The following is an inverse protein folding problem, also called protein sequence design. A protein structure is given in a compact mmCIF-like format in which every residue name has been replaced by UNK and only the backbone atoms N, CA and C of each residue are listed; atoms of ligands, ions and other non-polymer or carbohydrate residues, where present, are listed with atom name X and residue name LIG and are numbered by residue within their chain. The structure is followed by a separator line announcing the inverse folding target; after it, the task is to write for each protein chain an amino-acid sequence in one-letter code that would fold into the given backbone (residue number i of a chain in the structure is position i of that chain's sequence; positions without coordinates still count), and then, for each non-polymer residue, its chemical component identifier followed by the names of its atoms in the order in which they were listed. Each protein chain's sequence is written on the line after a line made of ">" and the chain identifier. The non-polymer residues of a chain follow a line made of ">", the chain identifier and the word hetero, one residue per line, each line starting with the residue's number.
data_IF_279709187620
#
_entry.id   IF_279709187620
#
_cell.length_a   1.000
_cell.length_b   1.000
_cell.length_c   1.000
_cell.angle_alpha   90.00
_cell.angle_beta   90.00
_cell.angle_gamma   90.00
#
_symmetry.space_group_name_H-M   'P 1'
#
loop_
_entity.id
_entity.type
_entity.pdbx_description
1 polymer ?
#
# COMPACT_ATOMS: atom_id res chain seq x y z
N UNK A 1 -15.64 -11.20 -1.87
CA UNK A 1 -14.29 -11.13 -0.88
C UNK A 1 -13.31 -12.65 -1.87
N UNK A 2 -12.18 -12.68 -1.93
CA UNK A 2 -10.92 -13.74 -2.26
C UNK A 2 -10.88 -14.19 -1.57
N UNK A 3 -11.36 -15.05 -0.44
CA UNK A 3 -10.52 -15.95 1.00
C UNK A 3 -10.76 -16.96 0.27
N UNK A 4 -9.92 -17.51 -0.39
CA UNK A 4 -9.14 -18.65 -1.06
C UNK A 4 -8.62 -19.30 0.34
N UNK A 5 -9.09 -21.27 0.86
CA UNK A 5 -8.55 -21.30 1.72
C UNK A 5 -6.58 -21.45 1.23
N UNK A 6 -5.67 -21.19 2.20
CA UNK A 6 -4.12 -21.64 2.58
C UNK A 6 -3.95 -22.73 2.91
N UNK A 7 -2.68 -22.97 2.52
CA UNK A 7 -2.57 -24.46 2.43
C UNK A 7 -2.73 -24.69 4.09
N UNK A 8 -2.87 -24.17 5.26
CA UNK A 8 -2.77 -24.76 5.92
C UNK A 8 -4.22 -24.50 7.17
N UNK A 9 -4.97 -24.21 5.88
CA UNK A 9 -6.58 -24.85 6.07
C UNK A 9 -7.22 -22.90 6.89
N UNK A 10 -6.32 -22.13 6.79
CA UNK A 10 -6.61 -20.69 7.27
C UNK A 10 -7.59 -20.09 6.01
N UNK A 11 -8.32 -19.41 6.41
CA UNK A 11 -9.06 -18.24 5.98
C UNK A 11 -8.96 -17.48 5.17
N UNK A 12 -8.11 -17.00 4.03
CA UNK A 12 -7.59 -15.76 4.35
C UNK A 12 -7.13 -15.04 2.55
N UNK A 13 -7.34 -13.97 1.93
CA UNK A 13 -6.88 -13.23 0.81
C UNK A 13 -5.48 -13.53 0.25
N UNK A 14 -4.32 -14.15 1.51
CA UNK A 14 -3.39 -14.73 1.10
C UNK A 14 -3.14 -15.23 0.31
N UNK A 15 -3.67 -16.43 0.01
CA UNK A 15 -3.76 -17.36 -0.77
C UNK A 15 -4.18 -17.06 -2.02
N UNK A 16 -4.78 -16.40 -2.24
CA UNK A 16 -5.29 -15.67 -3.57
C UNK A 16 -4.21 -14.87 -4.19
N UNK A 17 -3.68 -14.06 -3.37
CA UNK A 17 -2.57 -13.30 -3.96
C UNK A 17 -0.96 -13.74 -4.45
N UNK A 18 -0.69 -15.05 -3.50
CA UNK A 18 -0.22 -15.60 -3.83
C UNK A 18 -0.02 -16.16 -5.53
N UNK A 19 -1.60 -17.12 -5.08
CA UNK A 19 -1.81 -17.53 -6.92
C UNK A 19 -1.85 -16.68 -8.31
N UNK A 20 -2.33 -15.41 -7.68
CA UNK A 20 -2.62 -14.17 -8.59
C UNK A 20 -2.09 -13.06 -8.89
N UNK A 21 -1.15 -12.74 -7.62
CA UNK A 21 -0.51 -11.09 -8.10
C UNK A 21 0.30 -11.06 -9.08
N UNK A 22 0.97 -12.24 -9.81
CA UNK A 22 2.17 -11.90 -10.68
C UNK A 22 0.82 -11.55 -11.30
N UNK A 23 0.05 -12.30 -12.29
CA UNK A 23 -1.43 -12.12 -12.99
C UNK A 23 -1.76 -10.93 -13.33
N UNK A 24 -2.10 -10.27 -12.25
CA UNK A 24 -3.08 -9.20 -11.63
C UNK A 24 -2.35 -7.93 -11.78
N UNK A 25 -0.90 -8.03 -11.90
CA UNK A 25 0.08 -6.80 -11.59
C UNK A 25 1.31 -6.90 -12.44
N UNK A 26 1.47 -7.96 -12.81
CA UNK A 26 2.50 -7.75 -13.71
C UNK A 26 4.03 -7.94 -13.24
N UNK A 27 3.45 -7.66 -12.01
CA UNK A 27 5.11 -7.79 -10.94
C UNK A 27 5.44 -8.60 -10.52
N UNK A 28 6.90 -8.80 -10.27
CA UNK A 28 7.34 -10.10 -9.57
C UNK A 28 7.49 -10.08 -8.10
N UNK A 29 7.90 -8.77 -7.53
CA UNK A 29 7.54 -8.60 -6.23
C UNK A 29 6.26 -8.51 -5.44
N UNK A 30 5.81 -9.60 -5.32
CA UNK A 30 4.79 -10.17 -4.47
C UNK A 30 4.39 -8.72 -2.96
N UNK A 31 5.12 -8.16 -2.50
CA UNK A 31 5.14 -7.19 -1.58
C UNK A 31 4.33 -5.68 -2.27
N UNK A 32 5.32 -5.58 -3.28
CA UNK A 32 5.15 -4.66 -4.31
C UNK A 32 3.59 -4.44 -4.97
N UNK A 33 2.79 -5.29 -5.22
CA UNK A 33 1.98 -5.78 -5.61
C UNK A 33 0.64 -5.52 -4.97
N UNK A 34 1.10 -6.48 -3.75
CA UNK A 34 0.37 -5.72 -2.53
C UNK A 34 -0.07 -4.34 -2.33
N UNK A 35 0.89 -3.64 -1.93
CA UNK A 35 1.01 -2.50 -1.48
C UNK A 35 0.66 -1.60 -2.58
N UNK A 36 0.96 -1.77 -3.88
CA UNK A 36 0.58 -0.85 -4.69
C UNK A 36 -0.86 -0.95 -5.24
N UNK A 37 -1.16 -2.25 -6.15
CA UNK A 37 -2.18 -2.76 -6.80
C UNK A 37 -3.25 -3.06 -5.60
N UNK A 38 -3.26 -4.20 -4.56
CA UNK A 38 -3.99 -5.13 -3.77
C UNK A 38 -4.41 -3.43 -2.79
N UNK A 39 -3.94 -2.81 -2.19
CA UNK A 39 -4.08 -2.14 -0.99
C UNK A 39 -3.68 -1.11 -1.33
N UNK A 40 -3.31 -0.53 -2.70
CA UNK A 40 -2.65 0.65 -2.42
C UNK A 40 -3.45 1.97 -1.86
N UNK A 41 -4.91 1.93 -1.90
CA UNK A 41 -5.15 2.80 -1.14
C UNK A 41 -5.13 3.09 0.78
N UNK A 42 -4.41 2.33 0.70
CA UNK A 42 -3.83 2.25 2.33
C UNK A 42 -2.94 3.04 1.94
N UNK A 43 -1.70 2.51 1.44
CA UNK A 43 -0.16 3.09 0.96
C UNK A 43 -0.46 5.01 0.61
N UNK A 44 -1.59 5.34 -0.28
CA UNK A 44 -2.07 6.34 -0.64
C UNK A 44 -2.44 7.36 0.54
N UNK A 45 -3.39 6.80 1.40
CA UNK A 45 -3.28 7.65 3.02
C UNK A 45 -2.35 7.81 3.56
N UNK A 46 -1.50 6.59 3.96
CA UNK A 46 -0.45 6.93 5.02
C UNK A 46 0.57 8.00 3.82
N UNK A 47 0.98 7.63 2.63
CA UNK A 47 1.65 9.24 2.03
C UNK A 47 0.66 10.32 2.40
N UNK A 48 -0.72 10.42 2.03
CA UNK A 48 -1.19 11.55 2.38
C UNK A 48 -0.91 12.42 3.38
N UNK A 49 -0.75 11.24 4.85
CA UNK A 49 -0.59 11.92 5.96
C UNK A 49 0.91 12.48 6.23
N UNK A 50 1.90 11.56 5.78
CA UNK A 50 2.92 12.41 5.62
C UNK A 50 3.68 13.44 4.65
N UNK A 51 2.97 13.54 3.91
CA UNK A 51 2.98 14.91 3.12
C UNK A 51 2.49 16.12 3.74
N UNK A 52 1.25 15.63 4.36
CA UNK A 52 0.25 16.65 5.18
C UNK A 52 1.45 17.38 6.17
N UNK A 53 2.04 16.52 7.05
CA UNK A 53 3.35 16.46 8.35
C UNK A 53 4.46 17.72 7.34
N UNK A 54 4.73 16.78 6.38
CA UNK A 54 5.74 17.74 5.62
C UNK A 54 5.53 19.56 5.31
N UNK A 55 4.42 19.12 5.00
CA UNK A 55 3.75 20.83 4.50
C UNK A 55 3.63 21.73 5.47
N UNK A 56 3.23 21.25 6.56
CA UNK A 56 2.94 21.69 8.02
C UNK A 56 4.27 21.71 8.42
N UNK A 57 5.02 21.23 8.54
CA UNK A 57 6.65 21.84 9.31
C UNK A 57 7.41 22.97 7.92
N UNK A 58 6.67 22.24 6.83
CA UNK A 58 7.86 23.60 5.15
C UNK A 58 6.61 24.71 6.08
N UNK A 59 5.64 24.91 6.49
CA UNK A 59 4.83 26.56 6.67
C UNK A 59 5.00 27.16 7.51
N UNK A 60 5.24 25.94 9.02
CA UNK A 60 5.75 26.67 10.05
C UNK A 60 7.45 27.04 9.99
N UNK A 61 8.55 26.23 9.16
CA UNK A 61 9.87 26.71 9.24
C UNK A 61 9.94 28.09 8.37
N UNK A 62 9.06 28.16 7.27
CA UNK A 62 9.48 29.08 6.12
C UNK A 62 9.86 30.66 6.54
N UNK A 63 10.65 30.84 7.29
CA UNK A 63 11.02 32.51 6.76
C UNK A 63 10.31 33.42 6.19
N UNK A 64 9.99 34.13 6.09
CA UNK A 64 8.86 35.14 5.61
C UNK A 64 10.15 36.31 5.59
N UNK A 65 11.09 36.43 4.75
CA UNK A 65 11.88 37.24 4.59
C UNK A 65 11.25 38.86 4.23
N UNK A 66 11.03 39.58 5.28
CA UNK A 66 10.65 40.99 5.55
C UNK A 66 12.29 41.82 4.66
#
# INVERSE_FOLDING_TARGET
>A
MHRDQSAVGSPGASAYYIRNAFRDTATPNMVTAILADYRGYDTLGEETVILTAGLICYLLLRKKER
#
